data_IF_298767296056
#
_entry.id   IF_298767296056
#
_cell.length_a   1.000
_cell.length_b   1.000
_cell.length_c   1.000
_cell.angle_alpha   90.00
_cell.angle_beta   90.00
_cell.angle_gamma   90.00
#
_symmetry.space_group_name_H-M   'P 1'
#
loop_
_entity.id
_entity.type
_entity.pdbx_description
1 polymer ?
#
# COMPACT_ATOMS: atom_id res chain seq x y z
N UNK A 1 -24.73 17.09 -1.79
CA UNK A 1 -24.02 15.58 -1.35
C UNK A 1 -23.06 15.55 -2.14
N UNK A 2 -21.97 15.58 -1.06
CA UNK A 2 -20.48 15.50 -1.55
C UNK A 2 -19.97 14.23 -2.22
N UNK A 3 -20.47 13.29 -3.06
CA UNK A 3 -19.50 11.83 -3.38
C UNK A 3 -18.71 11.69 -3.01
N UNK A 4 -17.69 12.44 -3.29
CA UNK A 4 -16.20 11.79 -2.83
C UNK A 4 -16.11 11.77 -1.61
N UNK A 5 -17.02 11.91 -0.49
CA UNK A 5 -17.33 11.63 0.93
C UNK A 5 -17.25 9.83 1.20
N UNK A 6 -18.54 9.43 0.27
CA UNK A 6 -18.69 7.52 0.04
C UNK A 6 -17.80 7.41 -1.03
N UNK A 7 -16.89 7.62 -1.83
CA UNK A 7 -16.22 7.16 -2.23
C UNK A 7 -15.76 5.71 -2.29
N UNK A 8 -14.88 4.93 -3.00
CA UNK A 8 -14.20 3.87 -2.07
C UNK A 8 -13.08 3.88 -2.12
N UNK A 9 -12.31 3.49 -0.95
CA UNK A 9 -11.05 3.31 -0.63
C UNK A 9 -10.24 2.22 -0.85
N UNK A 10 -8.96 2.68 -1.54
CA UNK A 10 -7.93 1.33 -1.89
C UNK A 10 -6.54 1.52 -1.19
N UNK A 11 -5.77 0.76 -0.59
CA UNK A 11 -4.65 1.16 0.02
C UNK A 11 -3.46 -0.39 -1.25
N UNK A 12 -2.75 0.99 -1.54
CA UNK A 12 -1.67 -0.18 -2.33
C UNK A 12 -0.40 -0.04 -1.61
N UNK A 13 0.30 -0.87 -1.31
CA UNK A 13 1.65 -1.12 -0.90
C UNK A 13 2.72 -0.91 -1.92
N UNK A 14 3.75 0.05 -1.67
CA UNK A 14 4.70 -0.37 -2.83
C UNK A 14 4.03 0.14 -3.74
N UNK A 15 3.99 1.35 -4.27
CA UNK A 15 2.93 1.83 -5.03
C UNK A 15 3.83 3.41 -5.35
N UNK A 16 5.28 3.49 -5.14
CA UNK A 16 5.93 4.91 -6.18
C UNK A 16 6.78 4.28 -7.32
N UNK A 17 6.47 3.36 -7.67
CA UNK A 17 6.90 2.91 -9.20
C UNK A 17 6.50 2.16 -9.90
N UNK A 18 6.45 1.24 -11.01
CA UNK A 18 6.31 0.29 -11.31
C UNK A 18 5.05 -0.37 -11.55
N UNK A 19 4.66 -1.58 -10.89
CA UNK A 19 3.12 -2.12 -11.00
C UNK A 19 2.53 -1.05 -9.75
N UNK A 20 3.11 -1.12 -9.11
CA UNK A 20 2.31 -0.73 -7.84
C UNK A 20 1.58 0.48 -8.17
N UNK A 21 2.28 1.60 -8.81
CA UNK A 21 2.03 2.61 -9.41
C UNK A 21 1.32 2.79 -10.63
N UNK A 22 1.14 1.76 -11.53
CA UNK A 22 0.35 1.73 -12.43
C UNK A 22 -0.81 1.36 -12.07
N UNK A 23 -1.34 0.24 -10.57
CA UNK A 23 -1.98 -0.32 -10.17
C UNK A 23 -3.03 1.11 -9.38
N UNK A 24 -2.49 2.13 -8.49
CA UNK A 24 -2.57 2.68 -8.31
C UNK A 24 -3.39 4.46 -9.35
N UNK A 25 -2.66 4.42 -10.09
CA UNK A 25 -3.18 5.14 -11.37
C UNK A 25 -4.77 4.27 -11.74
N UNK A 26 -4.85 3.32 -12.11
CA UNK A 26 -6.12 3.04 -12.75
C UNK A 26 -7.17 2.95 -11.61
N UNK A 27 -6.74 2.38 -10.23
CA UNK A 27 -7.83 2.89 -9.27
C UNK A 27 -8.56 3.98 -9.23
N UNK A 28 -7.28 5.19 -9.44
CA UNK A 28 -7.68 6.40 -9.30
C UNK A 28 -8.41 7.04 -10.54
N UNK A 29 -8.35 6.47 -11.81
CA UNK A 29 -8.93 6.58 -12.29
C UNK A 29 -10.44 6.09 -12.28
N UNK A 30 -10.72 5.09 -12.07
CA UNK A 30 -11.99 4.41 -11.18
C UNK A 30 -12.50 5.28 -10.17
N UNK A 31 -12.14 6.39 -9.85
CA UNK A 31 -12.85 6.90 -8.56
C UNK A 31 -12.70 6.58 -7.04
N UNK A 32 -11.48 5.50 -6.86
CA UNK A 32 -11.08 5.20 -5.73
C UNK A 32 -10.39 7.01 -5.15
N UNK A 33 -10.54 6.85 -3.78
CA UNK A 33 -9.49 7.69 -3.13
C UNK A 33 -8.40 6.38 -2.50
N UNK A 34 -7.42 6.77 -2.18
CA UNK A 34 -6.27 6.32 -1.88
C UNK A 34 -5.47 6.18 -0.90
N UNK A 35 -4.82 5.22 -0.41
CA UNK A 35 -3.53 5.51 0.50
C UNK A 35 -2.41 4.41 -0.20
N UNK A 36 -1.53 5.59 -0.44
CA UNK A 36 0.08 4.81 -0.65
C UNK A 36 0.88 4.94 0.07
N UNK A 37 1.82 3.45 0.29
CA UNK A 37 2.58 3.76 1.12
C UNK A 37 4.42 2.57 0.21
N UNK A 38 4.93 3.28 1.07
CA UNK A 38 6.34 2.82 0.30
C UNK A 38 7.27 2.56 1.40
N UNK A 39 8.56 1.93 1.51
CA UNK A 39 9.33 2.00 2.40
C UNK A 39 10.63 3.15 2.33
N UNK A 40 11.12 3.05 1.49
CA UNK A 40 12.28 4.52 1.43
C UNK A 40 11.81 5.75 0.48
N UNK A 41 11.11 5.64 -0.38
CA UNK A 41 11.11 6.66 -1.32
C UNK A 41 9.91 7.44 -1.10
N UNK A 42 9.77 8.41 0.09
CA UNK A 42 8.46 8.97 0.24
C UNK A 42 8.59 10.26 -0.66
N UNK A 43 9.75 10.91 -1.58
CA UNK A 43 9.43 12.18 -1.86
C UNK A 43 8.57 12.04 -3.29
N UNK A 44 9.25 10.36 -4.04
CA UNK A 44 8.43 10.01 -4.90
C UNK A 44 7.53 9.72 -5.08
N UNK A 45 7.06 9.52 -3.58
CA UNK A 45 5.69 8.91 -3.51
C UNK A 45 4.57 9.91 -3.38
N UNK A 46 5.18 11.28 -2.87
CA UNK A 46 4.13 12.38 -2.69
C UNK A 46 3.89 12.27 -3.82
N UNK A 47 4.91 12.59 -4.74
CA UNK A 47 4.93 13.03 -6.27
C UNK A 47 3.77 12.69 -6.91
N UNK A 48 3.61 10.87 -6.99
CA UNK A 48 2.89 10.25 -7.81
C UNK A 48 1.20 10.45 -7.13
N UNK A 49 1.23 10.66 -5.51
CA UNK A 49 -0.27 11.00 -4.75
C UNK A 49 -0.36 12.43 -5.38
N UNK A 50 0.08 13.69 -5.80
CA UNK A 50 -0.38 14.86 -6.23
C UNK A 50 -0.69 14.86 -7.19
N UNK A 51 0.09 13.72 -8.52
CA UNK A 51 -0.49 14.06 -9.70
C UNK A 51 -1.68 13.03 -9.86
N UNK A 52 -1.79 12.42 -8.82
CA UNK A 52 -2.91 11.60 -8.86
C UNK A 52 -4.20 12.28 -8.52
N UNK A 53 -4.14 13.32 -7.59
CA UNK A 53 -4.93 14.01 -7.00
C UNK A 53 -5.15 15.06 -8.03
N UNK A 54 -4.60 15.57 -8.56
CA UNK A 54 -4.48 16.74 -10.02
C UNK A 54 -5.45 15.85 -11.11
N UNK A 55 -4.89 14.72 -11.41
CA UNK A 55 -5.48 14.25 -12.55
C UNK A 55 -7.05 13.70 -12.81
N UNK A 56 -7.35 13.52 -11.26
CA UNK A 56 -8.33 12.21 -11.20
C UNK A 56 -9.49 13.02 -10.10
N UNK A 57 -8.69 14.07 -9.28
CA UNK A 57 -9.94 14.45 -8.52
C UNK A 57 -10.29 14.10 -7.12
N UNK A 58 -9.28 12.76 -7.18
CA UNK A 58 -9.64 12.18 -5.73
C UNK A 58 -8.54 12.38 -4.63
N UNK A 59 -8.94 11.89 -3.79
CA UNK A 59 -8.40 12.11 -2.20
C UNK A 59 -6.56 10.87 -2.67
N UNK A 60 -5.70 11.47 -2.33
CA UNK A 60 -4.30 9.98 -1.85
C UNK A 60 -3.11 10.30 -1.06
N UNK A 61 -3.33 9.94 0.02
CA UNK A 61 -2.69 10.15 0.82
C UNK A 61 -1.13 8.96 0.92
N UNK A 62 -0.06 9.69 0.59
CA UNK A 62 1.20 9.17 0.77
C UNK A 62 1.46 8.74 1.87
N UNK A 63 2.08 7.71 2.07
CA UNK A 63 2.90 7.24 3.67
C UNK A 63 4.03 6.68 3.83
N UNK A 64 4.72 6.55 4.57
CA UNK A 64 6.13 5.94 4.49
C UNK A 64 5.82 4.98 5.47
N UNK A 65 6.26 3.53 5.00
CA UNK A 65 5.31 2.58 6.11
C UNK A 65 6.24 1.33 5.46
N UNK A 66 7.44 0.77 5.76
CA UNK A 66 7.67 -0.73 5.65
C UNK A 66 7.28 -1.42 6.06
N UNK A 67 6.72 -2.38 4.66
CA UNK A 67 6.01 -3.68 4.89
C UNK A 67 6.20 -4.54 5.39
N UNK A 68 7.52 -4.62 5.83
CA UNK A 68 8.24 -5.88 6.45
C UNK A 68 7.99 -5.58 8.06
N UNK A 69 7.69 -4.39 8.71
CA UNK A 69 7.63 -3.92 9.95
C UNK A 69 6.28 -4.01 10.40
N UNK A 70 5.44 -4.95 11.08
CA UNK A 70 3.77 -4.99 11.66
C UNK A 70 3.62 -3.78 12.24
N UNK A 71 4.74 -3.03 13.09
CA UNK A 71 3.81 -1.23 13.64
C UNK A 71 3.87 -0.48 12.65
N UNK A 72 5.23 -0.29 11.85
CA UNK A 72 4.74 0.59 10.56
C UNK A 72 2.97 0.48 10.02
N UNK A 73 2.72 -1.01 9.82
CA UNK A 73 1.29 -1.14 9.36
C UNK A 73 0.24 -1.29 9.99
N UNK A 74 0.40 -1.26 11.42
CA UNK A 74 -1.04 -1.13 12.10
C UNK A 74 -0.56 0.87 12.18
N UNK A 75 0.35 1.29 12.00
CA UNK A 75 0.03 3.54 12.20
C UNK A 75 -0.61 3.43 11.03
N UNK A 76 -0.27 2.61 9.87
CA UNK A 76 -0.96 2.83 8.59
C UNK A 76 -2.90 3.20 8.44
N UNK A 77 -2.93 2.00 9.73
CA UNK A 77 -4.35 1.01 9.48
C UNK A 77 -5.45 2.39 10.58
N UNK A 78 -4.46 2.93 11.60
CA UNK A 78 -4.74 3.23 12.57
C UNK A 78 -5.70 4.83 11.94
N UNK A 79 -5.28 5.21 10.93
CA UNK A 79 -5.79 6.16 10.22
C UNK A 79 -7.26 5.78 9.59
N UNK A 80 -7.07 4.90 9.62
CA UNK A 80 -9.00 4.25 8.96
C UNK A 80 -9.93 3.58 9.44
N UNK A 81 -10.70 3.69 9.07
CA UNK A 81 -12.20 3.68 9.39
C UNK A 81 -13.19 2.29 8.58
N UNK A 82 -12.54 2.81 6.92
CA UNK A 82 -13.03 1.66 6.18
C UNK A 82 -11.65 1.53 5.62
N UNK A 83 -12.08 0.40 4.26
CA UNK A 83 -11.39 -0.06 3.28
C UNK A 83 -11.91 -0.72 2.74
N UNK A 84 -11.88 -0.76 1.38
CA UNK A 84 -12.89 -1.47 0.30
C UNK A 84 -11.54 -2.33 -0.63
N UNK A 85 -10.49 -2.36 -0.69
CA UNK A 85 -9.58 -3.00 -1.92
C UNK A 85 -8.23 -2.72 -0.87
N UNK A 86 -7.56 -3.96 -0.74
CA UNK A 86 -6.34 -4.14 -0.47
C UNK A 86 -5.39 -4.45 -1.46
N UNK A 87 -4.55 -4.14 -2.41
CA UNK A 87 -3.33 -4.13 -3.09
C UNK A 87 -2.17 -4.64 -2.27
N UNK A 88 -1.83 -5.99 -2.19
CA UNK A 88 -0.41 -6.03 -1.22
C UNK A 88 0.49 -6.49 -2.65
N UNK A 89 1.20 -5.34 -2.99
CA UNK A 89 2.71 -5.34 -3.84
C UNK A 89 3.70 -4.61 -3.89
N UNK A 90 4.06 -4.40 -2.21
CA UNK A 90 5.30 -4.25 -1.65
C UNK A 90 6.27 -5.58 -2.01
N UNK A 91 7.22 -5.32 -2.58
CA UNK A 91 7.92 -6.41 -2.80
C UNK A 91 9.62 -6.39 -2.61
N UNK A 92 10.52 -7.16 -2.14
CA UNK A 92 11.72 -6.76 -3.29
C UNK A 92 12.38 -8.24 -3.55
N UNK A 93 13.32 -7.96 -3.85
CA UNK A 93 14.28 -9.83 -4.53
C UNK A 93 15.93 -9.20 -4.05
N UNK A 94 16.02 -10.69 -3.93
CA UNK A 94 17.77 -10.49 -3.75
C UNK A 94 18.19 -11.30 -5.22
N UNK A 95 19.24 -10.62 -5.45
CA UNK A 95 19.98 -10.95 -6.50
C UNK A 95 21.57 -11.50 -5.70
N UNK A 96 21.84 -12.97 -6.04
CA UNK A 96 23.33 -13.25 -5.65
C UNK A 96 23.55 -15.16 -5.96
N UNK A 97 24.46 -15.38 -5.28
CA UNK A 97 24.57 -16.86 -4.84
C UNK A 97 23.34 -17.60 -3.89
N UNK A 98 22.87 -18.11 -3.73
CA UNK A 98 22.18 -18.37 -2.56
C UNK A 98 23.09 -18.97 -1.29
N UNK A 99 24.19 -19.49 -1.38
CA UNK A 99 25.33 -19.78 -0.83
C UNK A 99 25.61 -18.25 0.02
N UNK A 100 25.70 -17.43 -0.52
CA UNK A 100 25.75 -15.83 -0.11
C UNK A 100 25.14 -15.23 0.23
N UNK A 101 23.76 -15.23 0.45
CA UNK A 101 22.47 -15.04 1.31
C UNK A 101 22.65 -15.39 2.55
N UNK A 102 22.78 -14.10 3.36
CA UNK A 102 22.80 -14.30 5.20
C UNK A 102 21.00 -15.06 5.59
N UNK A 103 20.93 -15.18 6.40
CA UNK A 103 19.44 -15.09 7.10
C UNK A 103 18.79 -14.28 7.75
N UNK A 104 20.06 -13.12 8.16
CA UNK A 104 19.13 -11.78 7.47
C UNK A 104 18.11 -11.16 6.34
N UNK A 105 18.95 -11.62 5.12
CA UNK A 105 18.70 -11.25 4.10
C UNK A 105 17.42 -12.33 4.00
N UNK A 106 17.39 -13.36 3.78
CA UNK A 106 16.03 -13.94 3.82
C UNK A 106 15.23 -13.61 4.53
N UNK A 107 15.21 -13.93 5.49
CA UNK A 107 13.87 -13.45 6.67
C UNK A 107 13.61 -12.07 6.19
N UNK A 108 14.49 -11.03 5.75
CA UNK A 108 13.90 -9.60 5.03
C UNK A 108 12.84 -10.14 4.44
N UNK A 109 13.84 -10.78 2.61
CA UNK A 109 12.95 -11.09 1.86
C UNK A 109 11.43 -11.78 2.19
N UNK A 110 11.44 -12.61 3.10
CA UNK A 110 10.45 -13.59 3.17
C UNK A 110 9.46 -12.12 4.36
N UNK A 111 9.78 -11.56 4.57
CA UNK A 111 8.71 -10.28 5.43
C UNK A 111 8.53 -9.41 5.05
N UNK A 112 9.16 -9.17 3.84
CA UNK A 112 8.67 -8.13 2.81
C UNK A 112 7.38 -8.73 2.00
N UNK A 113 8.22 -9.75 1.39
CA UNK A 113 7.13 -10.21 0.41
C UNK A 113 6.16 -11.40 0.65
N UNK A 114 6.21 -11.86 1.63
CA UNK A 114 5.02 -12.87 2.25
C UNK A 114 4.18 -12.63 3.76
N UNK A 115 5.04 -12.26 4.85
CA UNK A 115 4.69 -11.91 5.91
C UNK A 115 4.15 -10.64 5.91
N UNK A 116 4.52 -9.59 4.37
CA UNK A 116 3.88 -8.77 4.83
C UNK A 116 1.90 -8.26 4.08
N UNK A 117 1.43 -9.43 3.61
CA UNK A 117 0.24 -9.95 3.16
C UNK A 117 -0.24 -10.54 4.95
N UNK A 118 0.27 -11.14 5.43
CA UNK A 118 -0.70 -11.28 6.63
C UNK A 118 -0.88 -10.13 7.44
N UNK A 119 -0.02 -9.49 7.58
CA UNK A 119 0.40 -7.89 8.53
C UNK A 119 -1.09 -6.97 8.20
N UNK A 120 -0.83 -6.80 6.58
CA UNK A 120 -2.18 -6.20 5.56
C UNK A 120 -3.47 -6.84 6.07
N UNK A 121 -3.31 -7.59 5.53
CA UNK A 121 -4.78 -8.20 5.59
C UNK A 121 -5.41 -8.68 6.91
N UNK A 122 -4.74 -9.26 7.54
CA UNK A 122 -5.30 -9.38 9.15
C UNK A 122 -5.95 -7.71 9.80
N UNK A 123 -5.27 -6.77 9.22
CA UNK A 123 -6.04 -5.43 10.05
C UNK A 123 -7.07 -5.31 8.59
N UNK A 124 -7.21 -5.08 7.60
CA UNK A 124 -8.03 -5.09 6.52
C UNK A 124 -9.23 -5.62 6.48
N UNK A 125 -9.27 -6.95 6.47
CA UNK A 125 -10.77 -7.88 6.62
C UNK A 125 -11.35 -7.31 7.45
N UNK A 126 -11.42 -6.81 8.93
CA UNK A 126 -12.35 -6.35 9.58
C UNK A 126 -12.91 -5.12 9.17
N UNK A 127 -12.09 -4.31 8.33
CA UNK A 127 -12.74 -3.27 7.96
C UNK A 127 -13.63 -3.51 6.24
N UNK A 128 -13.21 -4.19 6.06
CA UNK A 128 -14.08 -5.07 4.54
C UNK A 128 -15.05 -5.08 4.98
N UNK A 129 -15.06 -6.06 6.46
CA UNK A 129 -16.53 -6.87 6.88
C UNK A 129 -17.33 -5.73 7.34
N UNK A 130 -17.20 -4.69 7.72
CA UNK A 130 -18.01 -3.28 8.58
C UNK A 130 -18.83 -2.78 6.72
N UNK A 131 -18.46 -3.49 5.72
CA UNK A 131 -19.31 -2.62 4.64
C UNK A 131 -19.67 -3.91 3.78
N UNK A 132 -19.52 -4.89 3.85
CA UNK A 132 -19.98 -6.30 3.75
C UNK A 132 -19.17 -6.43 2.23
N UNK A 133 -18.22 -5.84 2.21
CA UNK A 133 -17.21 -6.04 0.88
C UNK A 133 -16.08 -6.76 1.00
#
# INVERSE_FOLDING_TARGET
>A
MNTRKNAPLALVTGASRGIGKAIAEALAEAGYHLILTCSHTLPDLQEVAACLEEKYGITCTAMAADASEPAAIEKVFASLDHLDVLVNNAGISYIGLLTDMSVEEWQHVLNTNLSSCFYTSRLAVPLMLLKHS
#
